data_IF_726896134945
#
_entry.id   IF_726896134945
#
_cell.length_a   1.000
_cell.length_b   1.000
_cell.length_c   1.000
_cell.angle_alpha   90.00
_cell.angle_beta   90.00
_cell.angle_gamma   90.00
#
_symmetry.space_group_name_H-M   'P 1'
#
loop_
_entity.id
_entity.type
_entity.pdbx_description
1 polymer ?
#
# COMPACT_ATOMS: atom_id res chain seq x y z
N UNK A 1 -29.41 -15.68 -47.10
CA UNK A 1 -29.38 -17.53 -46.76
C UNK A 1 -27.88 -17.88 -46.44
N UNK A 2 -27.15 -18.33 -45.07
CA UNK A 2 -28.11 -17.89 -44.14
C UNK A 2 -27.50 -19.08 -43.52
N UNK A 3 -26.79 -19.57 -42.31
CA UNK A 3 -26.44 -19.66 -40.85
C UNK A 3 -24.99 -19.66 -40.53
N UNK A 4 -24.67 -18.81 -39.72
CA UNK A 4 -24.91 -19.00 -38.22
C UNK A 4 -22.97 -18.97 -37.34
N UNK A 5 -22.29 -18.08 -37.63
CA UNK A 5 -21.13 -17.32 -36.96
C UNK A 5 -21.68 -17.41 -35.34
N UNK A 6 -20.89 -17.93 -34.53
CA UNK A 6 -20.41 -18.22 -33.64
C UNK A 6 -20.30 -17.00 -32.06
N UNK A 7 -22.00 -17.10 -31.79
CA UNK A 7 -21.70 -15.96 -30.28
C UNK A 7 -21.49 -16.84 -28.99
N UNK A 8 -20.52 -17.22 -28.92
CA UNK A 8 -19.82 -17.37 -27.68
C UNK A 8 -19.43 -15.98 -26.99
N UNK A 9 -20.77 -15.89 -26.20
CA UNK A 9 -20.61 -14.90 -25.17
C UNK A 9 -20.53 -15.77 -23.69
N UNK A 10 -19.04 -16.07 -23.35
CA UNK A 10 -18.75 -16.43 -22.12
C UNK A 10 -19.75 -15.01 -20.77
N UNK A 11 -20.75 -15.52 -20.35
CA UNK A 11 -21.20 -14.86 -18.91
C UNK A 11 -20.88 -15.39 -17.70
N UNK A 12 -19.62 -14.62 -17.39
CA UNK A 12 -19.18 -14.80 -16.56
C UNK A 12 -20.27 -14.52 -15.24
N UNK A 13 -21.12 -16.35 -14.96
CA UNK A 13 -22.06 -16.22 -13.52
C UNK A 13 -21.23 -15.90 -12.38
N UNK A 14 -20.73 -15.39 -11.84
CA UNK A 14 -20.42 -15.00 -10.64
C UNK A 14 -21.63 -15.11 -9.78
N UNK A 15 -22.00 -16.56 -9.48
CA UNK A 15 -22.90 -16.65 -8.19
C UNK A 15 -23.18 -16.27 -6.60
N UNK A 16 -24.40 -16.13 -6.17
CA UNK A 16 -24.65 -15.57 -4.47
C UNK A 16 -23.63 -16.11 -3.71
N UNK A 17 -23.35 -17.50 -4.22
CA UNK A 17 -22.73 -18.73 -3.27
C UNK A 17 -21.20 -18.23 -3.44
N UNK A 18 -20.75 -17.52 -4.02
CA UNK A 18 -19.44 -17.37 -4.54
C UNK A 18 -19.23 -15.93 -3.53
N UNK A 19 -20.55 -14.89 -3.30
CA UNK A 19 -19.92 -13.48 -3.01
C UNK A 19 -20.00 -13.88 -1.39
N UNK A 20 -21.14 -14.64 -0.86
CA UNK A 20 -20.98 -15.67 0.30
C UNK A 20 -19.64 -15.87 1.03
N UNK A 21 -18.95 -16.52 0.28
CA UNK A 21 -17.69 -16.97 0.61
C UNK A 21 -16.77 -16.10 0.66
N UNK A 22 -16.51 -15.00 -0.31
CA UNK A 22 -15.60 -14.23 0.19
C UNK A 22 -15.86 -13.21 0.81
N UNK A 23 -16.87 -12.78 1.28
CA UNK A 23 -17.40 -11.99 2.52
C UNK A 23 -16.80 -13.21 3.67
N UNK A 24 -17.25 -14.28 4.15
CA UNK A 24 -17.05 -14.92 4.87
C UNK A 24 -15.01 -15.25 5.04
N UNK A 25 -14.14 -15.35 4.22
CA UNK A 25 -13.14 -14.98 4.15
C UNK A 25 -12.19 -13.93 4.61
N UNK A 26 -13.02 -12.61 4.23
CA UNK A 26 -12.96 -11.42 4.82
C UNK A 26 -13.26 -10.73 6.57
N UNK A 27 -13.94 -11.90 6.45
CA UNK A 27 -14.78 -11.37 8.04
C UNK A 27 -13.66 -12.43 8.85
N UNK A 28 -13.15 -13.28 8.55
CA UNK A 28 -12.42 -14.30 9.33
C UNK A 28 -11.37 -14.13 9.27
N UNK A 29 -10.34 -12.61 8.09
CA UNK A 29 -9.18 -11.81 8.07
C UNK A 29 -9.37 -11.01 8.77
N UNK A 30 -10.07 -10.31 8.83
CA UNK A 30 -10.64 -9.19 9.73
C UNK A 30 -10.67 -9.22 11.59
N UNK A 31 -11.00 -10.75 11.46
CA UNK A 31 -11.59 -10.91 13.20
C UNK A 31 -9.95 -11.24 13.15
N UNK A 32 -8.75 -12.04 12.53
CA UNK A 32 -7.81 -12.55 12.67
C UNK A 32 -6.47 -11.43 12.95
N UNK A 33 -6.81 -10.10 12.27
CA UNK A 33 -6.17 -9.16 12.28
C UNK A 33 -6.34 -8.09 13.45
N UNK A 34 -7.21 -8.81 14.36
CA UNK A 34 -7.88 -7.78 15.60
C UNK A 34 -7.33 -8.74 16.54
N UNK A 35 -7.22 -9.77 16.45
CA UNK A 35 -6.78 -11.00 17.63
C UNK A 35 -4.95 -10.62 17.97
N UNK A 36 -4.84 -10.11 16.59
CA UNK A 36 -3.48 -9.90 16.61
C UNK A 36 -3.05 -8.65 16.92
N UNK A 37 -3.84 -7.78 16.94
CA UNK A 37 -3.70 -6.51 17.04
C UNK A 37 -3.80 -6.54 18.99
N UNK A 38 -4.71 -7.50 19.36
CA UNK A 38 -5.16 -7.08 20.44
C UNK A 38 -4.26 -7.98 21.47
N UNK A 39 -3.45 -9.21 20.87
CA UNK A 39 -2.00 -9.99 21.37
C UNK A 39 -1.11 -8.79 21.20
N UNK A 40 -0.92 -7.81 20.25
CA UNK A 40 0.41 -7.12 20.48
C UNK A 40 0.14 -5.93 21.38
N UNK A 41 -0.92 -5.41 21.81
CA UNK A 41 -0.77 -4.71 22.74
C UNK A 41 -1.09 -5.63 23.92
N UNK A 42 -1.92 -6.56 24.31
CA UNK A 42 -1.65 -6.99 25.61
C UNK A 42 0.20 -7.08 25.66
N UNK A 43 0.81 -7.47 24.90
CA UNK A 43 2.03 -8.26 25.38
C UNK A 43 3.30 -6.65 25.28
N UNK A 44 2.90 -5.47 24.23
CA UNK A 44 3.29 -4.69 24.63
C UNK A 44 3.11 -3.72 26.14
N UNK A 45 1.77 -4.10 27.12
CA UNK A 45 1.28 -3.17 28.20
C UNK A 45 2.21 -4.64 29.08
N UNK A 46 2.80 -6.07 29.31
CA UNK A 46 3.20 -6.37 29.69
C UNK A 46 4.93 -6.06 29.47
N UNK A 47 5.41 -5.83 28.93
CA UNK A 47 6.55 -5.64 28.82
C UNK A 47 7.01 -3.91 29.36
N UNK A 48 6.31 -2.88 28.73
CA UNK A 48 6.12 -1.95 29.51
C UNK A 48 6.06 -1.92 31.18
N UNK A 49 5.16 -2.70 31.70
CA UNK A 49 5.32 -3.00 33.18
C UNK A 49 5.98 -3.58 33.64
N UNK A 50 7.02 -4.02 33.15
CA UNK A 50 7.76 -5.10 33.09
C UNK A 50 9.37 -4.03 33.21
N UNK A 51 9.90 -3.39 32.64
CA UNK A 51 10.56 -2.40 31.93
C UNK A 51 10.89 -1.08 33.24
N UNK A 52 9.41 -0.91 33.47
CA UNK A 52 8.98 0.33 34.39
C UNK A 52 9.23 -0.17 35.71
N UNK A 53 9.08 -1.41 36.21
CA UNK A 53 9.33 -1.84 37.75
C UNK A 53 10.56 -1.71 37.86
N UNK A 54 11.42 -2.13 36.82
CA UNK A 54 12.69 -2.77 36.99
C UNK A 54 13.75 -1.17 37.07
N UNK A 55 13.20 -0.46 36.09
CA UNK A 55 13.88 1.04 36.21
C UNK A 55 13.53 2.07 36.67
N UNK A 56 12.05 1.97 37.75
CA UNK A 56 11.43 3.21 38.22
C UNK A 56 12.39 4.23 39.05
N UNK A 57 12.71 5.37 38.72
CA UNK A 57 13.82 6.22 39.29
C UNK A 57 13.42 6.09 40.83
N UNK A 58 12.44 6.28 41.50
CA UNK A 58 12.77 6.32 42.85
C UNK A 58 13.17 5.67 43.94
N UNK A 59 13.40 4.25 43.83
CA UNK A 59 14.48 3.42 43.73
C UNK A 59 15.86 4.03 43.76
N UNK A 60 16.22 4.90 43.43
CA UNK A 60 17.70 5.20 43.68
C UNK A 60 17.75 6.39 44.61
N UNK A 61 18.77 6.06 45.54
CA UNK A 61 19.02 7.34 46.36
C UNK A 61 20.47 7.99 46.03
N UNK A 62 21.21 7.66 44.99
CA UNK A 62 22.47 8.61 43.88
C UNK A 62 21.65 9.47 43.08
N UNK A 63 21.86 10.42 43.35
CA UNK A 63 21.30 11.83 41.82
C UNK A 63 21.55 11.55 40.95
N UNK A 64 22.77 10.85 40.58
CA UNK A 64 23.46 10.92 38.85
C UNK A 64 22.64 9.62 38.66
N UNK A 65 22.22 8.75 39.21
CA UNK A 65 22.07 7.67 38.88
C UNK A 65 20.15 7.58 38.22
N UNK A 66 19.91 8.16 39.57
CA UNK A 66 18.76 8.98 39.16
C UNK A 66 18.09 9.43 37.76
N UNK A 67 18.78 10.46 37.25
CA UNK A 67 19.07 10.87 36.50
C UNK A 67 19.04 10.24 35.16
N UNK A 68 20.01 9.22 35.00
CA UNK A 68 19.81 8.01 33.80
C UNK A 68 18.79 7.14 34.14
N UNK A 69 18.24 6.77 35.12
CA UNK A 69 17.04 6.28 35.18
C UNK A 69 15.82 6.57 34.85
N UNK A 70 15.41 8.59 35.15
CA UNK A 70 14.44 9.28 34.50
C UNK A 70 14.82 9.32 33.29
N UNK A 71 16.12 9.27 32.47
CA UNK A 71 16.42 9.46 30.95
C UNK A 71 15.74 8.05 30.40
N UNK A 72 15.56 7.15 30.82
CA UNK A 72 15.70 5.78 30.70
C UNK A 72 13.78 5.35 30.63
N UNK A 73 13.23 5.72 31.37
CA UNK A 73 11.88 5.83 31.87
C UNK A 73 11.58 6.81 30.74
N UNK A 74 11.88 7.84 30.84
CA UNK A 74 11.51 8.92 29.40
C UNK A 74 11.11 7.97 27.97
N UNK A 75 12.58 7.13 27.50
CA UNK A 75 12.61 6.51 26.59
C UNK A 75 11.44 5.09 26.04
N UNK A 76 11.45 4.62 27.68
CA UNK A 76 10.73 3.40 27.45
C UNK A 76 9.21 3.71 27.56
N UNK A 77 8.58 5.40 28.19
CA UNK A 77 7.75 5.85 27.72
C UNK A 77 7.21 6.01 26.61
N UNK A 78 8.10 6.58 25.54
CA UNK A 78 7.77 7.45 24.54
C UNK A 78 7.43 5.81 23.26
N UNK A 79 8.73 4.86 23.23
CA UNK A 79 8.41 3.62 22.34
C UNK A 79 6.94 2.63 23.08
N UNK A 80 6.59 2.88 24.06
CA UNK A 80 5.24 2.71 24.61
C UNK A 80 4.20 3.64 23.93
N UNK A 81 4.10 4.94 23.49
CA UNK A 81 2.95 5.54 23.32
C UNK A 81 2.99 5.50 21.87
N UNK A 82 4.45 5.60 21.29
CA UNK A 82 4.49 5.25 19.69
C UNK A 82 4.13 3.65 19.31
N UNK A 83 3.32 2.96 20.28
CA UNK A 83 3.51 1.76 20.26
C UNK A 83 4.35 0.84 19.26
N UNK A 84 5.51 1.24 19.46
CA UNK A 84 6.25 0.37 19.32
C UNK A 84 7.16 -0.65 19.95
N UNK A 85 6.59 -1.93 19.85
CA UNK A 85 6.72 -3.35 20.60
C UNK A 85 8.11 -3.33 20.23
N UNK A 86 8.87 -3.84 19.13
CA UNK A 86 10.17 -3.51 19.22
C UNK A 86 11.00 -2.67 20.11
N UNK A 87 10.59 -1.46 19.88
CA UNK A 87 11.47 -0.32 20.80
C UNK A 87 11.96 -1.08 22.42
N UNK A 88 10.17 -1.39 23.09
CA UNK A 88 10.47 -1.57 23.99
C UNK A 88 11.33 -3.13 24.40
N UNK A 89 11.01 -4.25 23.40
CA UNK A 89 11.52 -5.28 23.69
C UNK A 89 12.95 -5.03 23.16
N UNK A 90 14.04 -3.99 22.71
CA UNK A 90 15.34 -3.95 22.84
C UNK A 90 15.55 -3.22 24.28
N UNK A 91 14.86 -2.73 23.97
CA UNK A 91 15.26 -1.91 25.95
C UNK A 91 15.25 -3.02 26.79
N UNK A 92 13.95 -3.52 26.62
CA UNK A 92 14.38 -5.24 27.57
C UNK A 92 15.94 -6.24 27.62
N UNK A 93 16.05 -6.11 26.62
CA UNK A 93 17.05 -6.97 26.17
C UNK A 93 18.46 -6.34 26.68
N UNK A 94 18.72 -4.92 26.56
CA UNK A 94 19.62 -4.24 26.45
C UNK A 94 19.83 -3.88 28.37
N UNK A 95 18.74 -3.78 29.02
CA UNK A 95 18.62 -4.72 30.55
C UNK A 95 19.06 -4.98 31.42
N UNK A 96 19.77 -6.75 30.65
CA UNK A 96 19.62 -8.03 31.03
C UNK A 96 18.70 -8.72 31.49
N UNK A 97 17.77 -8.10 31.14
CA UNK A 97 16.44 -9.11 31.33
C UNK A 97 15.60 -9.80 30.74
N UNK A 98 16.34 -10.29 29.83
CA UNK A 98 16.62 -10.82 28.63
C UNK A 98 16.10 -12.81 28.75
N UNK A 99 16.62 -13.37 30.53
CA UNK A 99 16.67 -14.22 30.91
C UNK A 99 14.62 -14.19 31.48
N UNK A 100 14.45 -13.18 31.67
CA UNK A 100 12.56 -13.27 32.13
C UNK A 100 11.76 -13.28 30.73
N UNK A 101 11.98 -13.44 29.69
CA UNK A 101 10.92 -12.62 28.61
C UNK A 101 10.08 -14.43 28.81
N UNK A 102 8.96 -14.18 29.37
CA UNK A 102 7.90 -15.28 28.81
C UNK A 102 7.63 -15.67 27.21
N UNK A 103 7.65 -16.96 26.96
CA UNK A 103 7.58 -17.16 25.74
C UNK A 103 6.45 -16.34 24.71
N UNK A 104 5.39 -16.46 24.90
CA UNK A 104 4.23 -15.16 24.17
C UNK A 104 5.08 -13.77 24.06
N UNK A 105 6.03 -13.03 24.90
CA UNK A 105 6.86 -12.32 24.57
C UNK A 105 7.79 -12.61 23.68
N UNK A 106 7.99 -13.76 23.63
CA UNK A 106 9.35 -13.86 22.49
C UNK A 106 8.45 -14.01 21.34
N UNK A 107 7.29 -14.82 21.27
CA UNK A 107 6.56 -14.77 20.16
C UNK A 107 6.06 -13.40 19.51
N UNK A 108 5.52 -12.81 20.17
CA UNK A 108 5.42 -11.06 19.70
C UNK A 108 6.04 -10.10 19.57
N UNK A 109 7.47 -10.47 19.84
CA UNK A 109 9.30 -9.91 19.30
C UNK A 109 8.74 -10.33 17.86
N UNK A 110 8.97 -11.28 17.51
CA UNK A 110 9.49 -12.26 16.41
C UNK A 110 8.51 -11.65 15.32
N UNK A 111 7.33 -11.48 15.74
CA UNK A 111 6.16 -10.75 14.87
C UNK A 111 6.44 -9.59 14.86
N UNK A 112 6.69 -8.78 15.63
CA UNK A 112 6.96 -7.16 15.34
C UNK A 112 8.58 -7.15 14.54
N UNK A 113 9.29 -8.00 14.38
CA UNK A 113 10.42 -7.88 13.85
C UNK A 113 9.82 -8.20 12.54
N UNK A 114 9.14 -9.49 12.24
CA UNK A 114 9.00 -9.54 11.04
C UNK A 114 8.15 -8.21 10.43
N UNK A 115 7.19 -7.58 11.31
CA UNK A 115 6.58 -6.56 10.60
C UNK A 115 7.54 -5.21 10.15
N UNK A 116 8.49 -5.40 11.00
CA UNK A 116 9.67 -4.40 10.52
C UNK A 116 10.78 -4.40 9.43
N UNK A 117 10.79 -5.57 9.04
CA UNK A 117 11.26 -6.24 8.13
C UNK A 117 10.45 -6.06 6.90
N UNK A 118 9.12 -6.59 6.65
CA UNK A 118 8.35 -5.74 5.81
C UNK A 118 8.70 -4.24 5.40
N UNK A 119 8.16 -3.41 6.71
CA UNK A 119 8.01 -1.88 6.04
C UNK A 119 9.10 -1.31 5.78
N UNK A 120 10.41 -1.84 6.24
CA UNK A 120 11.79 -1.18 5.82
C UNK A 120 12.04 -2.04 4.39
N UNK A 121 11.77 -3.02 4.17
CA UNK A 121 11.88 -3.32 2.54
C UNK A 121 10.46 -2.83 1.48
N UNK A 122 9.74 -2.19 2.34
CA UNK A 122 8.41 -1.03 1.37
C UNK A 122 8.98 0.05 1.63
N UNK A 123 9.53 0.38 2.60
CA UNK A 123 10.45 1.58 2.43
C UNK A 123 11.33 1.94 1.62
N UNK A 124 12.56 0.48 1.25
CA UNK A 124 13.67 0.65 0.54
C UNK A 124 12.75 0.60 -1.12
N UNK A 125 11.62 -0.23 -1.22
CA UNK A 125 11.08 -0.27 -2.74
C UNK A 125 10.56 0.87 -2.97
N UNK A 126 9.80 1.50 -2.07
CA UNK A 126 9.43 3.19 -2.62
C UNK A 126 10.88 4.30 -2.69
N UNK A 127 11.75 4.04 -2.09
CA UNK A 127 12.84 4.75 -2.29
C UNK A 127 13.56 4.74 -3.66
N UNK A 128 13.86 3.19 -3.90
CA UNK A 128 14.42 2.11 -5.50
C UNK A 128 13.24 2.89 -6.48
N UNK A 129 12.34 2.51 -6.53
CA UNK A 129 11.31 2.91 -7.08
C UNK A 129 10.00 3.47 -7.39
N UNK A 130 9.72 4.97 -6.71
CA UNK A 130 8.74 5.63 -5.79
C UNK A 130 7.61 5.07 -5.94
N UNK A 131 6.55 5.74 -5.57
CA UNK A 131 5.69 5.40 -4.66
C UNK A 131 4.56 4.14 -5.73
N UNK A 132 4.43 4.65 -6.77
CA UNK A 132 3.84 4.16 -7.92
C UNK A 132 4.49 2.51 -8.33
N UNK A 133 5.21 1.84 -7.43
CA UNK A 133 5.97 0.83 -7.63
C UNK A 133 6.34 0.26 -9.10
N UNK A 134 6.75 1.05 -9.86
CA UNK A 134 7.44 0.44 -11.12
C UNK A 134 8.12 -0.47 -10.84
N UNK A 135 9.01 -0.57 -9.95
CA UNK A 135 9.96 -1.66 -9.45
C UNK A 135 9.55 -2.79 -8.91
N UNK A 136 8.91 -2.77 -8.29
CA UNK A 136 8.35 -3.90 -7.93
C UNK A 136 8.02 -4.77 -8.61
N UNK A 137 7.64 -5.12 -10.03
CA UNK A 137 7.42 -5.68 -10.98
C UNK A 137 8.21 -6.52 -11.48
N UNK A 138 8.51 -8.07 -11.60
CA UNK A 138 9.59 -8.76 -11.77
C UNK A 138 9.70 -8.34 -13.37
N UNK A 139 10.75 -8.18 -14.39
CA UNK A 139 11.21 -7.47 -15.54
C UNK A 139 10.09 -7.82 -16.50
N UNK A 140 9.79 -8.89 -16.28
CA UNK A 140 8.45 -9.68 -17.60
C UNK A 140 7.15 -8.64 -16.97
N UNK A 141 6.99 -8.08 -16.30
CA UNK A 141 5.53 -7.55 -15.60
C UNK A 141 5.96 -6.08 -16.41
N UNK A 142 7.61 -5.73 -15.95
CA UNK A 142 6.99 -4.37 -16.64
C UNK A 142 7.26 -4.30 -17.65
N UNK A 143 7.78 -5.49 -18.54
CA UNK A 143 7.80 -5.67 -20.06
C UNK A 143 6.45 -5.79 -20.60
N UNK A 144 5.34 -6.47 -19.79
CA UNK A 144 3.98 -6.55 -20.34
C UNK A 144 2.92 -5.35 -20.24
N UNK A 145 3.36 -4.47 -18.76
CA UNK A 145 2.95 -3.19 -18.57
C UNK A 145 3.43 -2.26 -19.43
N UNK A 146 4.85 -2.14 -20.24
CA UNK A 146 5.73 -1.19 -20.78
C UNK A 146 4.94 -1.67 -22.33
N UNK A 147 4.67 -2.93 -22.82
CA UNK A 147 3.94 -3.21 -24.08
C UNK A 147 2.70 -2.79 -23.84
N UNK A 148 1.76 -2.71 -22.89
CA UNK A 148 0.40 -2.58 -22.45
C UNK A 148 0.60 -0.51 -23.13
N UNK A 149 1.24 -0.07 -21.99
CA UNK A 149 1.46 1.02 -22.23
C UNK A 149 1.20 1.70 -23.87
N UNK A 150 2.20 1.38 -24.27
CA UNK A 150 2.72 1.41 -25.83
C UNK A 150 1.97 0.91 -26.88
N UNK A 151 1.15 0.14 -26.44
CA UNK A 151 -0.01 -0.47 -27.66
C UNK A 151 -1.06 0.91 -26.74
N UNK A 152 -1.45 1.42 -25.99
CA UNK A 152 -2.69 1.97 -25.46
C UNK A 152 -2.14 3.64 -25.77
N UNK A 153 -0.81 4.11 -25.74
CA UNK A 153 -0.79 5.25 -26.47
C UNK A 153 -0.58 5.47 -27.52
N UNK A 154 -0.35 4.29 -28.88
CA UNK A 154 -0.34 3.96 -30.14
C UNK A 154 -1.47 4.61 -30.43
N UNK A 155 -2.79 4.03 -29.59
CA UNK A 155 -4.08 3.85 -30.41
C UNK A 155 -4.53 5.49 -30.11
N UNK A 156 -4.13 5.70 -28.72
CA UNK A 156 -4.55 7.29 -28.99
C UNK A 156 -3.95 7.98 -29.88
N UNK A 157 -2.64 8.12 -30.06
CA UNK A 157 -2.06 8.51 -30.70
C UNK A 157 -3.17 8.49 -32.58
N UNK A 158 -3.25 7.51 -32.95
CA UNK A 158 -4.09 6.91 -33.98
C UNK A 158 -5.18 7.81 -33.68
N UNK A 159 -5.70 8.13 -32.67
CA UNK A 159 -7.27 8.42 -32.51
C UNK A 159 -7.14 9.88 -32.62
N UNK A 160 -6.19 10.65 -32.11
CA UNK A 160 -5.76 11.92 -32.23
C UNK A 160 -5.74 12.28 -33.46
N UNK A 161 -4.74 11.52 -34.72
CA UNK A 161 -5.00 12.10 -36.25
C UNK A 161 -6.10 12.01 -36.99
N UNK A 162 -7.03 10.52 -36.57
CA UNK A 162 -8.13 10.59 -37.17
C UNK A 162 -9.06 11.98 -36.17
N UNK A 163 -9.17 11.93 -35.36
CA UNK A 163 -9.91 13.35 -35.25
C UNK A 163 -9.31 14.49 -35.83
N UNK A 164 -7.64 14.94 -36.06
CA UNK A 164 -7.50 16.04 -36.54
C UNK A 164 -7.57 15.78 -38.23
N UNK A 165 -7.85 14.85 -39.00
CA UNK A 165 -8.64 14.57 -40.42
C UNK A 165 -9.70 14.98 -40.11
N UNK A 166 -10.42 14.56 -39.50
CA UNK A 166 -12.24 14.95 -39.84
C UNK A 166 -12.39 16.76 -39.73
N UNK A 167 -11.54 17.16 -38.69
CA UNK A 167 -11.54 18.91 -38.51
C UNK A 167 -11.05 19.54 -39.80
N UNK A 168 -9.87 18.73 -40.47
CA UNK A 168 -9.28 19.64 -41.81
C UNK A 168 -10.53 19.43 -42.62
N UNK A 169 -11.23 18.21 -43.19
CA UNK A 169 -12.12 17.72 -44.42
C UNK A 169 -13.29 18.73 -43.36
N UNK A 170 -13.81 18.62 -42.61
CA UNK A 170 -14.98 20.01 -42.31
C UNK A 170 -14.97 21.59 -42.42
N UNK A 171 -13.19 21.37 -42.32
CA UNK A 171 -12.98 23.21 -42.25
C UNK A 171 -13.05 23.60 -44.15
N UNK A 172 -12.02 22.34 -44.82
CA UNK A 172 -12.26 22.23 -46.25
C UNK A 172 -13.79 22.87 -46.98
N UNK A 173 -15.12 21.95 -46.29
CA UNK A 173 -16.00 21.75 -46.75
C UNK A 173 -16.17 22.83 -46.50
N UNK A 174 -16.32 24.12 -45.35
CA UNK A 174 -16.79 25.22 -44.96
C UNK A 174 -15.98 26.52 -46.07
N UNK A 175 -15.04 26.36 -46.32
CA UNK A 175 -14.26 27.31 -47.23
C UNK A 175 -14.90 26.97 -48.89
N UNK A 176 -14.72 25.83 -49.36
CA UNK A 176 -16.03 25.98 -50.34
C UNK A 176 -16.85 26.35 -50.24
N UNK A 177 -17.73 26.22 -49.31
CA UNK A 177 -18.91 26.80 -49.37
C UNK A 177 -18.91 28.37 -49.13
N UNK A 178 -18.22 28.58 -48.71
CA UNK A 178 -17.69 30.29 -48.60
C UNK A 178 -17.68 30.66 -50.24
N UNK A 179 -16.95 30.05 -51.33
CA UNK A 179 -16.11 30.03 -52.55
C UNK A 179 -17.20 30.46 -53.10
N UNK A 180 -18.50 29.10 -53.21
CA UNK A 180 -19.54 28.79 -53.88
C UNK A 180 -20.32 30.23 -53.38
N UNK A 181 -20.68 30.59 -52.28
CA UNK A 181 -21.40 31.69 -51.75
C UNK A 181 -20.76 33.26 -52.37
N UNK A 182 -19.45 33.51 -52.83
CA UNK A 182 -18.98 34.53 -53.30
C UNK A 182 -19.00 34.02 -54.51
N UNK A 183 -18.78 33.34 -55.69
CA UNK A 183 -19.52 32.93 -56.85
C UNK A 183 -20.75 33.27 -57.30
N UNK A 184 -21.54 32.67 -56.48
CA UNK A 184 -23.52 32.98 -56.65
C UNK A 184 -23.49 33.91 -56.60
N UNK A 185 -23.04 35.57 -56.04
CA UNK A 185 -22.84 36.45 -55.81
C UNK A 185 -22.69 37.85 -57.04
N UNK A 186 -21.69 37.34 -58.36
CA UNK A 186 -21.25 37.57 -59.10
C UNK A 186 -21.75 37.30 -60.36
N UNK A 187 -23.13 36.65 -60.27
CA UNK A 187 -24.34 35.96 -61.36
C UNK A 187 -25.25 37.08 -61.58
N UNK A 188 -25.56 37.85 -60.38
CA UNK A 188 -26.66 38.51 -60.81
C UNK A 188 -26.46 40.29 -61.71
#
# INVERSE_FOLDING_TARGET
MGSDDSSFVAVVGGGPAGLLAAQRLAEATTLAARADQQRLQTSAKTVYRQLARTHHPDLERDPAQQRIKTELMQEIIAAYEAGDLYALLQLMADSAHADAADADVLIAYTQALHRQQIDLKNQLNALQYGPDGLGTSTGKKREIELRQIKRDLRAEAEYIQQVARQLRETAGLRDILRELAAEGLETV
#
